data_IF_070993346808
#
_entry.id   IF_070993346808
#
_cell.length_a   1.000
_cell.length_b   1.000
_cell.length_c   1.000
_cell.angle_alpha   90.00
_cell.angle_beta   90.00
_cell.angle_gamma   90.00
#
_symmetry.space_group_name_H-M   'P 1'
#
loop_
_entity.id
_entity.type
_entity.pdbx_description
1 polymer ?
#
# COMPACT_ATOMS: atom_id res chain seq x y z
N UNK A 1 -34.99 -11.02 -6.15
CA UNK A 1 -33.81 -10.71 -7.29
C UNK A 1 -32.78 -11.13 -6.70
N UNK A 2 -31.87 -11.85 -6.80
CA UNK A 2 -30.57 -11.50 -6.33
C UNK A 2 -29.30 -10.35 -6.35
N UNK A 3 -29.41 -9.26 -5.77
CA UNK A 3 -28.75 -8.30 -6.08
C UNK A 3 -26.84 -8.62 -5.64
N UNK A 4 -25.90 -8.84 -7.13
CA UNK A 4 -24.73 -9.16 -6.14
C UNK A 4 -23.84 -7.90 -5.95
N UNK A 5 -23.38 -7.51 -5.09
CA UNK A 5 -22.02 -6.94 -4.80
C UNK A 5 -20.87 -7.16 -5.43
N UNK A 6 -19.92 -5.56 -5.65
CA UNK A 6 -18.67 -6.32 -7.02
C UNK A 6 -17.72 -5.51 -5.46
N UNK A 7 -16.67 -6.46 -5.48
CA UNK A 7 -15.76 -6.09 -4.94
C UNK A 7 -14.61 -5.68 -6.05
N UNK A 8 -14.38 -4.53 -6.41
CA UNK A 8 -13.51 -3.79 -7.96
C UNK A 8 -11.85 -3.78 -7.54
N UNK A 9 -11.06 -4.13 -8.15
CA UNK A 9 -10.04 -4.07 -8.26
C UNK A 9 -8.82 -2.50 -8.79
N UNK A 10 -9.71 -2.11 -10.30
CA UNK A 10 -9.65 -1.12 -10.41
C UNK A 10 -9.37 0.31 -10.14
N UNK A 11 -8.60 0.86 -10.73
CA UNK A 11 -8.57 2.66 -10.25
C UNK A 11 -9.80 3.25 -10.53
N UNK A 12 -10.96 2.36 -11.31
CA UNK A 12 -12.24 3.80 -11.46
C UNK A 12 -12.89 3.71 -10.67
N UNK A 13 -13.18 3.22 -9.60
CA UNK A 13 -14.06 3.63 -8.54
C UNK A 13 -14.17 3.95 -7.70
N UNK A 14 -12.12 3.72 -7.20
CA UNK A 14 -11.97 4.29 -6.03
C UNK A 14 -12.29 5.96 -4.97
N UNK A 15 -12.11 6.53 -6.26
CA UNK A 15 -12.77 8.23 -6.20
C UNK A 15 -13.64 8.26 -6.30
N UNK A 16 -14.87 7.76 -6.43
CA UNK A 16 -15.79 7.90 -6.33
C UNK A 16 -16.53 8.24 -5.49
N UNK A 17 -17.53 9.28 -4.84
CA UNK A 17 -17.67 9.69 -3.20
C UNK A 17 -18.87 8.27 -2.92
N UNK A 18 -19.67 7.98 -3.74
CA UNK A 18 -20.93 6.90 -3.30
C UNK A 18 -20.41 5.61 -3.67
N UNK A 19 -18.88 5.28 -3.76
CA UNK A 19 -18.18 4.13 -3.51
C UNK A 19 -17.67 3.93 -2.59
N UNK A 20 -17.58 3.39 -1.57
CA UNK A 20 -17.00 3.19 -0.91
C UNK A 20 -14.92 2.23 -1.15
N UNK A 21 -13.88 2.55 -0.21
CA UNK A 21 -12.69 2.73 -0.44
C UNK A 21 -12.11 1.95 0.63
N UNK A 22 -12.11 0.49 0.77
CA UNK A 22 -12.05 -0.30 1.86
C UNK A 22 -11.09 -0.88 1.95
N UNK A 23 -10.37 -1.01 3.45
CA UNK A 23 -9.45 -1.57 3.59
C UNK A 23 -9.62 -2.71 5.11
N UNK A 24 -10.01 -3.11 4.78
CA UNK A 24 -10.63 -4.48 5.66
C UNK A 24 -10.23 -4.18 7.33
N UNK A 25 -8.93 -4.12 7.79
CA UNK A 25 -8.47 -3.65 9.01
C UNK A 25 -8.32 -2.09 9.22
N UNK A 26 -8.75 -1.60 8.23
CA UNK A 26 -8.79 0.43 8.41
C UNK A 26 -9.97 0.81 8.68
N UNK A 27 -11.28 0.63 7.88
CA UNK A 27 -11.91 1.50 7.93
C UNK A 27 -13.31 0.18 7.45
N UNK A 28 -13.51 -0.86 7.93
CA UNK A 28 -14.47 -1.57 7.50
C UNK A 28 -15.93 -1.75 7.37
N UNK A 29 -16.40 -0.08 8.39
CA UNK A 29 -17.59 0.33 8.64
C UNK A 29 -18.40 1.11 7.48
N UNK A 30 -17.08 1.28 6.71
CA UNK A 30 -17.46 2.08 4.86
C UNK A 30 -18.21 1.20 4.50
N UNK A 31 -18.04 -0.02 4.94
CA UNK A 31 -18.61 -0.93 3.57
C UNK A 31 -20.47 -0.87 3.83
N UNK A 32 -20.96 -0.27 4.95
CA UNK A 32 -22.80 -0.09 5.45
C UNK A 32 -22.99 0.80 3.82
N UNK A 33 -22.07 1.56 3.76
CA UNK A 33 -22.36 2.74 2.57
C UNK A 33 -22.38 1.88 0.94
N UNK A 34 -21.96 1.04 0.67
CA UNK A 34 -22.07 0.56 -0.40
C UNK A 34 -23.48 0.77 -1.32
N UNK A 35 -23.28 1.11 -2.61
CA UNK A 35 -24.43 0.54 -3.42
C UNK A 35 -24.26 -0.70 -4.56
N UNK A 36 -23.93 -1.72 -4.10
CA UNK A 36 -23.40 -2.95 -5.33
C UNK A 36 -21.95 -2.98 -5.61
N UNK A 37 -21.35 -1.87 -5.60
CA UNK A 37 -19.65 -1.95 -5.52
C UNK A 37 -18.91 -1.11 -4.08
N UNK A 38 -17.83 -2.10 -4.32
CA UNK A 38 -16.85 -1.39 -3.01
C UNK A 38 -15.54 -1.85 -4.29
N UNK A 39 -14.73 -0.51 -3.46
CA UNK A 39 -13.47 -0.24 -4.30
C UNK A 39 -12.00 -1.25 -3.32
N UNK A 40 -11.57 -1.97 -3.98
CA UNK A 40 -10.12 -2.47 -3.68
C UNK A 40 -9.19 -1.07 -4.05
N UNK A 41 -8.50 -0.96 -2.71
CA UNK A 41 -7.29 0.41 -2.61
C UNK A 41 -5.98 0.11 -3.93
N UNK A 42 -5.14 0.87 -3.73
CA UNK A 42 -4.01 0.65 -4.82
C UNK A 42 -3.05 -0.09 -3.56
N UNK A 43 -2.49 -1.29 -4.09
CA UNK A 43 -1.45 -1.72 -3.10
C UNK A 43 -0.41 -1.13 -2.36
N UNK A 44 0.32 -0.05 -2.77
CA UNK A 44 0.89 0.63 -2.12
C UNK A 44 0.29 1.46 -1.05
N UNK A 45 -0.67 1.91 -1.46
CA UNK A 45 -1.83 2.64 -0.42
C UNK A 45 -2.08 1.57 0.62
N UNK A 46 -2.87 0.14 -0.01
CA UNK A 46 -3.51 -0.65 1.25
C UNK A 46 -2.53 -0.51 2.41
N UNK A 47 -0.79 -1.37 2.19
CA UNK A 47 0.20 -1.79 2.71
C UNK A 47 0.22 -0.45 3.93
N UNK A 48 0.40 0.57 3.18
CA UNK A 48 0.60 2.22 4.11
C UNK A 48 -0.35 2.11 5.17
N UNK A 49 -1.75 2.82 4.33
CA UNK A 49 -2.70 2.91 5.65
C UNK A 49 -2.77 1.88 7.27
N UNK A 50 -2.51 0.46 6.62
CA UNK A 50 -2.43 -0.50 7.22
C UNK A 50 -1.88 -0.48 8.21
N UNK A 51 -0.42 0.11 8.24
CA UNK A 51 0.26 0.29 9.23
C UNK A 51 0.37 1.96 9.56
N UNK A 52 -0.41 3.03 9.27
CA UNK A 52 -0.71 4.51 9.10
C UNK A 52 -2.07 4.43 10.40
N UNK A 53 -2.94 3.40 10.42
CA UNK A 53 -3.85 3.53 11.06
C UNK A 53 -3.91 3.34 12.56
N UNK A 54 -3.25 2.68 12.82
CA UNK A 54 -3.36 2.73 14.61
C UNK A 54 -2.58 3.57 14.75
N UNK A 55 -1.33 4.32 14.15
CA UNK A 55 -0.84 5.52 14.72
C UNK A 55 -1.82 6.78 14.99
N UNK A 56 -2.20 6.91 13.83
CA UNK A 56 -3.10 7.91 13.35
C UNK A 56 -4.54 8.07 14.54
N UNK A 57 -4.44 7.04 14.93
CA UNK A 57 -6.19 6.92 15.89
C UNK A 57 -5.33 7.39 17.64
N UNK A 58 -4.15 6.99 17.84
CA UNK A 58 -2.99 7.31 19.04
C UNK A 58 -2.82 8.18 19.44
N UNK A 59 -1.90 9.35 17.94
CA UNK A 59 -1.66 10.31 18.37
C UNK A 59 -1.59 10.90 17.10
N UNK A 60 -2.61 11.43 16.58
CA UNK A 60 -3.02 11.71 14.63
C UNK A 60 -1.51 12.07 13.68
N UNK A 61 -1.87 11.98 12.75
CA UNK A 61 -0.77 12.19 11.83
C UNK A 61 -0.64 13.65 11.23
N UNK A 62 0.30 14.44 11.12
CA UNK A 62 0.02 15.67 10.38
C UNK A 62 0.58 15.24 9.05
N UNK A 63 1.73 14.73 8.53
CA UNK A 63 2.40 14.86 7.48
C UNK A 63 3.19 13.38 7.42
N UNK A 64 2.92 12.54 6.18
CA UNK A 64 3.40 11.56 6.16
C UNK A 64 4.58 11.97 4.40
N UNK A 65 6.07 11.21 4.76
CA UNK A 65 6.92 11.37 3.66
C UNK A 65 7.14 9.70 3.44
N UNK A 66 7.14 9.19 2.32
CA UNK A 66 7.20 7.86 2.04
C UNK A 66 8.07 7.78 0.37
N UNK A 67 8.95 6.98 0.32
CA UNK A 67 9.38 6.66 -0.69
C UNK A 67 9.14 5.11 -0.78
N UNK A 68 8.39 4.72 -1.86
CA UNK A 68 8.24 2.94 -1.91
C UNK A 68 9.38 2.46 -2.99
N UNK A 69 9.23 1.12 -2.74
CA UNK A 69 10.35 0.36 -3.41
C UNK A 69 9.49 -0.54 -3.63
N UNK A 70 9.34 -0.72 -5.38
CA UNK A 70 7.50 -1.26 -5.73
C UNK A 70 8.29 -2.49 -6.45
N UNK A 71 8.09 -3.60 -6.65
CA UNK A 71 8.23 -5.21 -7.49
C UNK A 71 7.63 -4.81 -8.95
N UNK A 72 8.38 -5.58 -9.51
CA UNK A 72 7.63 -5.61 -11.19
C UNK A 72 6.06 -6.20 -11.68
N UNK A 73 6.13 -7.32 -10.29
CA UNK A 73 4.61 -8.11 -9.97
C UNK A 73 3.64 -6.86 -10.04
N UNK A 74 3.83 -5.78 -9.55
CA UNK A 74 2.33 -4.78 -9.08
C UNK A 74 2.26 -4.28 -11.02
N UNK A 75 3.06 -4.42 -12.05
CA UNK A 75 2.93 -4.22 -13.41
C UNK A 75 2.34 -5.25 -13.96
N UNK A 76 2.67 -6.88 -13.39
CA UNK A 76 2.11 -8.10 -13.96
C UNK A 76 3.33 -8.84 -14.71
N UNK A 77 2.55 -9.92 -14.85
CA UNK A 77 3.28 -10.96 -15.53
C UNK A 77 4.69 -10.80 -16.63
N UNK A 78 4.04 -10.11 -17.27
CA UNK A 78 5.33 -9.26 -18.45
C UNK A 78 6.62 -8.81 -17.78
N UNK A 79 6.04 -7.81 -16.94
CA UNK A 79 6.86 -6.91 -16.54
C UNK A 79 7.96 -7.73 -15.55
N UNK A 80 7.84 -9.58 -14.73
CA UNK A 80 8.57 -9.91 -14.19
C UNK A 80 9.42 -10.90 -14.99
N UNK A 81 8.82 -11.31 -16.37
CA UNK A 81 9.65 -12.00 -17.39
C UNK A 81 10.52 -10.78 -18.20
N UNK A 82 10.25 -9.71 -18.17
CA UNK A 82 11.48 -8.83 -19.03
C UNK A 82 12.44 -8.67 -17.40
N UNK A 83 12.07 -8.60 -16.10
CA UNK A 83 13.30 -8.41 -15.53
C UNK A 83 13.93 -9.64 -15.12
N UNK A 84 13.36 -11.12 -15.78
CA UNK A 84 14.36 -12.15 -15.04
C UNK A 84 15.18 -12.42 -16.37
N UNK A 85 14.36 -11.99 -17.78
CA UNK A 85 15.49 -12.45 -19.50
C UNK A 85 16.25 -11.14 -19.06
N UNK A 86 15.99 -9.89 -19.13
CA UNK A 86 17.25 -8.85 -18.91
C UNK A 86 18.25 -9.67 -17.82
N UNK A 87 17.55 -9.77 -16.55
CA UNK A 87 19.17 -10.41 -15.59
C UNK A 87 19.77 -11.43 -16.50
N UNK A 88 19.20 -12.37 -16.70
CA UNK A 88 19.81 -13.71 -17.86
C UNK A 88 20.45 -13.13 -18.57
N UNK A 89 20.59 -12.51 -19.10
CA UNK A 89 21.18 -11.95 -20.43
C UNK A 89 22.78 -11.21 -19.96
N UNK A 90 22.29 -10.22 -18.46
CA UNK A 90 23.14 -9.24 -18.59
C UNK A 90 24.47 -10.43 -17.62
N UNK A 91 23.81 -11.39 -16.62
CA UNK A 91 24.48 -12.10 -15.91
C UNK A 91 25.90 -13.27 -16.92
N UNK A 92 25.33 -13.02 -18.06
CA UNK A 92 25.72 -14.27 -19.33
C UNK A 92 26.39 -13.38 -20.21
N UNK A 93 26.54 -12.14 -19.76
CA UNK A 93 27.31 -11.23 -20.68
C UNK A 93 26.90 -10.79 -22.06
N UNK A 94 25.55 -10.91 -22.50
CA UNK A 94 24.48 -10.86 -23.63
C UNK A 94 23.84 -9.44 -23.16
N UNK A 95 24.15 -8.48 -24.35
CA UNK A 95 23.10 -7.51 -24.51
C UNK A 95 21.40 -8.41 -24.76
N UNK A 96 21.17 -6.79 -23.56
CA UNK A 96 19.66 -7.31 -22.76
C UNK A 96 18.68 -6.86 -23.92
N UNK A 97 18.08 -7.11 -24.21
CA UNK A 97 16.94 -6.52 -25.27
C UNK A 97 16.34 -5.15 -24.99
N UNK A 98 15.95 -4.12 -25.90
CA UNK A 98 15.49 -3.35 -25.53
C UNK A 98 13.70 -3.37 -24.37
N UNK A 99 13.83 -2.52 -23.91
CA UNK A 99 12.89 -2.59 -22.75
C UNK A 99 11.57 -2.82 -23.26
N UNK A 100 10.59 -3.55 -22.83
CA UNK A 100 8.73 -3.23 -23.40
C UNK A 100 8.28 -2.65 -22.96
N UNK A 101 7.87 -3.24 -21.51
CA UNK A 101 7.00 -3.07 -20.06
C UNK A 101 7.48 -1.56 -19.56
N UNK A 102 8.43 -0.87 -19.54
CA UNK A 102 9.27 -0.19 -18.65
C UNK A 102 9.83 0.93 -19.92
N UNK A 103 9.59 2.31 -19.64
CA UNK A 103 10.38 3.34 -20.29
C UNK A 103 12.39 3.07 -19.84
N UNK A 104 12.52 2.14 -19.44
CA UNK A 104 14.30 2.07 -19.47
C UNK A 104 14.27 0.53 -18.79
N UNK A 105 15.65 0.14 -18.49
CA UNK A 105 15.67 -1.69 -18.20
C UNK A 105 15.96 -1.41 -16.93
N UNK A 106 15.18 -2.83 -16.50
CA UNK A 106 14.85 -2.78 -14.62
C UNK A 106 15.67 -3.29 -14.24
N UNK A 107 16.58 -4.17 -14.89
CA UNK A 107 17.63 -5.46 -14.10
C UNK A 107 18.94 -4.83 -14.18
N UNK A 108 18.73 -4.42 -13.00
CA UNK A 108 20.29 -3.89 -11.93
C UNK A 108 19.82 -2.57 -12.01
N UNK A 109 19.18 -1.96 -11.49
CA UNK A 109 18.41 -0.49 -11.93
C UNK A 109 17.18 -0.12 -11.28
N UNK A 110 16.89 1.61 -10.66
CA UNK A 110 15.92 1.91 -9.99
C UNK A 110 15.36 2.65 -10.88
N UNK A 111 13.90 2.58 -11.05
CA UNK A 111 13.40 3.74 -12.00
C UNK A 111 12.41 4.98 -11.10
N UNK A 112 12.68 5.74 -10.86
CA UNK A 112 11.80 6.65 -9.87
C UNK A 112 10.66 6.87 -10.67
N UNK A 113 9.73 6.44 -11.10
CA UNK A 113 8.57 6.58 -12.10
C UNK A 113 7.64 4.91 -12.08
N UNK A 114 6.59 5.07 -11.15
CA UNK A 114 5.32 4.05 -11.15
C UNK A 114 4.24 4.57 -11.85
N UNK A 115 3.94 4.02 -13.33
CA UNK A 115 2.41 4.23 -14.09
C UNK A 115 3.60 6.09 -14.59
N UNK A 116 2.49 6.33 -15.04
CA UNK A 116 2.40 7.57 -15.77
C UNK A 116 2.45 9.45 -15.26
N UNK A 117 3.31 10.15 -15.38
CA UNK A 117 3.19 11.68 -15.35
C UNK A 117 1.93 11.67 -16.19
N UNK A 118 1.11 13.07 -15.75
CA UNK A 118 0.37 13.93 -16.30
C UNK A 118 1.06 15.29 -16.88
N UNK A 119 -0.27 15.75 -17.69
CA UNK A 119 1.07 17.12 -18.44
C UNK A 119 0.16 18.04 -17.26
N UNK A 120 1.03 18.78 -17.00
CA UNK A 120 0.79 19.95 -15.82
C UNK A 120 0.92 19.56 -14.10
N UNK A 121 1.39 18.10 -14.14
CA UNK A 121 1.44 17.67 -13.02
C UNK A 121 2.82 16.99 -12.63
N UNK A 122 3.62 17.40 -11.33
CA UNK A 122 4.81 16.94 -11.15
C UNK A 122 5.30 15.48 -10.80
N UNK A 123 4.01 14.96 -10.07
CA UNK A 123 3.66 13.43 -9.82
C UNK A 123 3.31 12.90 -10.87
N UNK A 124 3.69 11.35 -10.41
CA UNK A 124 2.53 10.32 -11.31
C UNK A 124 1.64 10.02 -11.04
N UNK A 125 0.59 9.31 -11.38
CA UNK A 125 -0.28 9.11 -11.36
C UNK A 125 -0.69 7.75 -10.12
N UNK A 126 0.66 7.34 -9.98
CA UNK A 126 0.61 6.16 -8.48
C UNK A 126 0.73 6.95 -7.34
N UNK A 127 1.47 8.37 -7.26
CA UNK A 127 2.10 9.10 -6.51
C UNK A 127 0.46 10.16 -5.87
N UNK A 128 0.28 10.08 -7.04
CA UNK A 128 -1.29 10.87 -7.02
C UNK A 128 -2.69 9.93 -6.20
N UNK A 129 -2.39 8.32 -6.46
CA UNK A 129 -3.21 7.38 -5.80
C UNK A 129 -2.53 7.27 -4.32
N UNK A 130 -1.48 7.23 -4.04
CA UNK A 130 -0.99 7.19 -2.80
C UNK A 130 -2.09 8.44 -1.82
N UNK A 131 -1.51 9.62 -2.23
CA UNK A 131 -2.27 10.81 -1.57
C UNK A 131 -3.52 10.56 -1.77
N UNK A 132 -4.18 10.69 -2.77
CA UNK A 132 -6.18 10.71 -2.77
C UNK A 132 -6.54 9.37 -1.78
N UNK A 133 -6.24 8.28 -1.86
CA UNK A 133 -7.06 7.18 -1.67
C UNK A 133 -6.43 7.23 -0.19
N UNK A 134 -5.28 7.42 0.40
CA UNK A 134 -4.61 7.24 1.78
C UNK A 134 -5.79 8.45 2.62
N UNK A 135 -5.90 9.61 2.00
CA UNK A 135 -6.87 10.66 2.94
C UNK A 135 -8.59 10.19 2.58
N UNK A 136 -9.15 9.50 1.99
CA UNK A 136 -10.29 8.82 1.23
C UNK A 136 -10.64 7.84 2.45
N UNK A 137 -9.67 6.64 2.48
CA UNK A 137 -9.64 5.75 3.63
C UNK A 137 -9.82 6.08 5.06
N UNK A 138 -8.57 6.98 5.30
CA UNK A 138 -8.00 7.49 6.44
C UNK A 138 -9.68 8.40 7.40
N UNK A 139 -9.76 8.82 6.46
CA UNK A 139 -11.37 10.17 6.82
C UNK A 139 -11.01 11.58 7.17
N UNK A 140 -9.43 11.87 6.52
CA UNK A 140 -8.69 13.16 7.42
C UNK A 140 -7.92 13.63 5.77
N UNK A 141 -8.78 14.71 5.16
CA UNK A 141 -8.17 15.51 4.20
C UNK A 141 -7.43 16.57 4.45
N UNK A 142 -6.97 16.54 5.63
CA UNK A 142 -5.60 17.69 6.24
C UNK A 142 -4.39 16.73 5.82
N UNK A 143 -4.39 16.01 6.01
CA UNK A 143 -3.44 14.46 5.80
C UNK A 143 -2.29 15.17 4.83
N UNK A 144 -1.18 15.85 5.16
CA UNK A 144 -0.09 16.14 4.31
C UNK A 144 0.84 14.61 3.95
N UNK A 145 0.18 14.31 2.45
CA UNK A 145 1.26 13.69 2.31
C UNK A 145 2.28 13.71 0.97
N UNK A 146 3.43 13.08 1.13
CA UNK A 146 4.15 13.38 -0.61
C UNK A 146 5.16 12.11 -0.62
N UNK A 147 4.51 11.15 -1.57
CA UNK A 147 5.40 10.43 -2.15
C UNK A 147 6.49 10.22 -2.77
N UNK A 148 7.33 9.52 -3.18
CA UNK A 148 7.89 9.41 -4.19
C UNK A 148 7.67 7.66 -4.65
N UNK A 149 7.54 7.59 -6.08
CA UNK A 149 7.17 6.08 -6.20
C UNK A 149 8.67 5.82 -7.36
N UNK A 150 9.07 4.67 -7.03
CA UNK A 150 10.54 4.15 -7.55
C UNK A 150 9.94 2.09 -7.62
N UNK A 151 10.39 1.92 -8.96
CA UNK A 151 10.34 0.77 -9.62
C UNK A 151 11.77 -0.16 -9.24
N UNK A 152 11.47 -0.98 -8.80
CA UNK A 152 13.19 -1.78 -7.79
C UNK A 152 13.43 -3.27 -9.04
N UNK A 153 13.90 -3.64 -8.98
CA UNK A 153 14.08 -4.73 -9.72
C UNK A 153 14.26 -6.27 -8.95
N UNK A 154 12.85 -6.18 -7.87
CA UNK A 154 12.60 -7.21 -7.71
C UNK A 154 11.34 -7.98 -7.73
N UNK A 155 11.09 -9.21 -8.26
CA UNK A 155 9.85 -10.10 -8.53
C UNK A 155 9.02 -9.71 -7.88
N UNK A 156 8.53 -9.63 -6.41
CA UNK A 156 7.32 -9.66 -5.54
C UNK A 156 7.81 -8.52 -4.26
N UNK A 157 6.64 -8.37 -3.73
CA UNK A 157 6.36 -7.69 -2.40
C UNK A 157 7.12 -5.60 -2.96
N UNK A 158 6.16 -5.04 -1.93
CA UNK A 158 6.73 -3.41 -2.25
C UNK A 158 7.16 -3.94 -0.55
N UNK A 159 8.12 -2.84 -0.66
CA UNK A 159 8.73 -2.05 0.42
C UNK A 159 8.75 -0.46 0.44
N UNK A 160 8.01 -0.06 1.38
CA UNK A 160 8.21 1.69 1.79
C UNK A 160 9.18 2.37 2.78
N UNK A 161 9.46 3.18 2.65
CA UNK A 161 10.37 3.89 3.68
C UNK A 161 9.29 5.18 4.41
N UNK A 162 8.94 5.53 5.02
CA UNK A 162 8.14 6.14 5.56
C UNK A 162 8.73 6.82 6.87
N UNK A 163 8.52 8.61 6.50
CA UNK A 163 9.00 9.47 7.45
C UNK A 163 7.44 10.22 7.86
N UNK A 164 7.28 10.01 8.77
CA UNK A 164 5.58 10.50 9.64
C UNK A 164 5.64 11.74 11.05
N UNK A 165 5.20 12.52 10.49
CA UNK A 165 5.33 13.39 11.60
C UNK A 165 3.72 13.27 12.54
N UNK A 166 3.94 13.05 14.03
CA UNK A 166 2.73 13.08 14.66
C UNK A 166 2.22 14.30 15.37
N UNK A 167 0.91 14.55 15.14
CA UNK A 167 0.14 15.87 16.34
C UNK A 167 0.80 15.62 17.57
N UNK A 168 0.43 14.75 18.36
CA UNK A 168 1.03 14.19 19.86
C UNK A 168 2.24 13.64 19.58
N UNK A 169 2.73 13.63 20.77
CA UNK A 169 4.14 13.02 20.48
C UNK A 169 4.45 11.31 20.84
N UNK A 170 4.63 10.84 19.97
CA UNK A 170 4.41 9.22 20.44
C UNK A 170 6.34 8.66 20.27
N UNK A 171 6.86 8.26 20.88
CA UNK A 171 7.33 7.21 21.52
C UNK A 171 7.61 5.93 20.69
N UNK A 172 8.94 5.60 19.98
CA UNK A 172 9.41 4.43 19.27
C UNK A 172 8.68 3.40 20.03
N UNK A 173 9.01 2.82 21.42
CA UNK A 173 8.41 1.90 21.89
C UNK A 173 6.66 1.76 22.07
N UNK A 174 6.47 2.98 22.45
CA UNK A 174 4.90 2.83 22.33
C UNK A 174 4.03 2.79 20.74
N UNK A 175 5.18 3.17 19.80
CA UNK A 175 4.74 2.79 18.05
C UNK A 175 4.52 1.59 18.38
N UNK A 176 6.24 0.94 18.64
CA UNK A 176 5.91 -0.81 18.39
C UNK A 176 4.53 -1.62 19.14
N UNK A 177 4.37 -1.30 20.40
CA UNK A 177 3.00 -1.50 21.38
C UNK A 177 1.84 -1.41 20.19
N UNK A 178 1.64 -0.38 20.13
CA UNK A 178 0.00 -0.19 18.71
C UNK A 178 0.17 -0.92 17.79
N UNK A 179 1.43 -1.13 17.11
CA UNK A 179 1.14 -1.73 15.81
C UNK A 179 1.30 -3.10 15.91
N UNK A 180 2.25 -3.87 17.27
CA UNK A 180 2.27 -5.49 17.56
C UNK A 180 0.57 -5.82 17.77
N UNK A 181 -0.31 -4.98 18.28
CA UNK A 181 -1.59 -4.92 18.55
C UNK A 181 -2.41 -4.85 17.26
N UNK A 182 -2.00 -4.48 16.65
CA UNK A 182 -3.05 -3.89 15.16
C UNK A 182 -3.20 -5.31 14.39
N UNK A 183 -4.93 -5.54 13.79
CA UNK A 183 -4.96 -6.50 13.11
C UNK A 183 -3.90 -6.48 11.81
N UNK A 184 -3.70 -7.43 10.87
CA UNK A 184 -2.93 -7.57 9.32
C UNK A 184 -1.51 -7.43 9.73
N UNK A 185 -0.99 -6.66 11.07
CA UNK A 185 0.36 -6.37 11.35
C UNK A 185 1.21 -7.69 12.07
N UNK A 186 2.54 -7.39 11.56
CA UNK A 186 3.44 -8.09 11.78
C UNK A 186 4.58 -6.95 12.27
N UNK A 187 5.22 -6.50 13.59
CA UNK A 187 6.03 -6.04 13.88
C UNK A 187 7.90 -7.04 13.72
N UNK A 188 8.60 -6.75 12.87
CA UNK A 188 10.12 -7.39 13.00
C UNK A 188 11.50 -6.57 12.82
N UNK A 189 11.03 -6.09 14.23
CA UNK A 189 11.85 -4.53 15.08
C UNK A 189 13.06 -4.78 15.59
N UNK A 190 13.98 -6.10 15.99
CA UNK A 190 15.44 -6.14 16.16
C UNK A 190 16.35 -5.76 15.51
N UNK A 191 17.23 -4.78 15.37
CA UNK A 191 18.28 -4.32 14.34
C UNK A 191 19.60 -5.11 15.35
N UNK A 192 19.41 -5.26 16.57
CA UNK A 192 20.78 -5.86 16.70
C UNK A 192 21.15 -7.14 16.64
N UNK A 193 19.85 -7.80 16.42
CA UNK A 193 19.81 -9.20 15.59
C UNK A 193 19.58 -9.09 14.36
N UNK A 194 19.96 -8.63 13.67
CA UNK A 194 19.57 -7.90 12.41
C UNK A 194 18.47 -8.41 11.46
N UNK A 195 17.09 -8.62 12.58
CA UNK A 195 15.88 -8.86 12.27
C UNK A 195 14.54 -7.55 11.94
N UNK A 196 14.59 -7.42 10.50
CA UNK A 196 13.71 -6.45 10.29
C UNK A 196 13.00 -7.34 9.27
N UNK A 197 11.73 -6.29 8.21
CA UNK A 197 10.88 -6.79 7.30
C UNK A 197 11.58 -6.58 6.24
N UNK A 198 12.06 -8.25 5.12
CA UNK A 198 12.31 -8.50 4.00
C UNK A 198 11.48 -8.84 3.24
N UNK A 199 11.51 -8.27 1.88
CA UNK A 199 10.79 -8.66 0.58
C UNK A 199 10.93 -10.34 0.35
N UNK A 200 11.65 -10.87 0.54
CA UNK A 200 12.12 -12.16 0.28
C UNK A 200 11.12 -13.10 0.89
N UNK A 201 11.25 -12.87 2.25
CA UNK A 201 10.21 -13.04 3.63
C UNK A 201 9.04 -12.92 3.57
N UNK A 202 8.31 -11.67 3.07
CA UNK A 202 7.02 -11.23 3.55
C UNK A 202 6.39 -11.88 2.10
N UNK A 203 7.00 -12.47 0.90
CA UNK A 203 6.47 -13.21 0.07
C UNK A 203 5.48 -14.27 0.17
N UNK A 204 4.50 -14.23 -0.29
CA UNK A 204 3.47 -15.14 -0.02
C UNK A 204 2.50 -15.56 1.26
N UNK A 205 2.85 -14.06 2.01
CA UNK A 205 2.06 -13.88 3.39
C UNK A 205 1.30 -12.48 3.18
N UNK A 206 0.27 -13.06 4.33
CA UNK A 206 -1.15 -11.97 4.37
C UNK A 206 -0.93 -10.36 4.83
N UNK A 207 0.40 -10.31 5.79
CA UNK A 207 0.28 -9.12 6.63
C UNK A 207 1.54 -8.14 6.06
N UNK A 208 1.08 -7.25 6.92
CA UNK A 208 2.00 -6.12 6.21
C UNK A 208 2.94 -5.53 7.75
N UNK A 209 4.17 -6.22 7.07
CA UNK A 209 5.56 -6.38 8.00
C UNK A 209 5.71 -5.13 8.19
N UNK A 210 6.09 -4.69 9.72
CA UNK A 210 7.06 -3.18 10.31
C UNK A 210 7.72 -3.32 10.89
N UNK A 211 8.81 -2.78 10.60
CA UNK A 211 10.21 -2.19 11.74
C UNK A 211 11.19 -1.07 11.42
N UNK A 212 12.41 -1.74 11.55
CA UNK A 212 13.24 0.15 11.92
C UNK A 212 12.63 1.10 12.38
N UNK A 213 11.41 0.99 13.33
CA UNK A 213 10.99 1.64 14.21
C UNK A 213 11.55 2.92 14.79
N UNK A 214 12.12 3.86 14.78
CA UNK A 214 12.97 5.11 15.15
C UNK A 214 12.98 6.39 15.39
N UNK A 215 12.77 6.95 16.12
CA UNK A 215 12.67 8.58 15.90
C UNK A 215 14.05 9.41 15.03
N UNK A 216 13.40 10.24 14.40
CA UNK A 216 14.08 11.04 13.38
C UNK A 216 14.62 12.19 14.46
N UNK A 217 15.82 12.57 14.42
CA UNK A 217 16.69 13.18 15.00
C UNK A 217 16.17 14.82 14.30
N UNK A 218 16.26 14.62 13.36
CA UNK A 218 16.03 16.07 12.55
C UNK A 218 14.53 17.19 12.83
N UNK A 219 13.80 16.07 13.28
CA UNK A 219 12.10 16.49 13.42
C UNK A 219 11.58 16.48 14.56
N UNK A 220 10.85 16.92 14.87
CA UNK A 220 9.72 16.56 16.59
C UNK A 220 8.79 16.32 16.11
N UNK A 221 8.66 15.10 17.15
CA UNK A 221 7.55 14.45 16.68
C UNK A 221 7.41 13.24 15.68
N UNK A 222 8.71 12.95 14.89
CA UNK A 222 8.61 12.31 13.88
C UNK A 222 9.34 11.08 14.12
N UNK A 223 8.75 10.02 13.64
CA UNK A 223 9.58 8.30 13.42
C UNK A 223 9.22 7.67 12.04
N UNK A 224 10.47 7.09 12.30
CA UNK A 224 11.00 6.72 10.65
C UNK A 224 10.46 5.40 10.83
N UNK A 225 10.01 4.59 9.70
CA UNK A 225 9.52 3.00 9.65
C UNK A 225 9.80 2.51 8.29
N UNK A 226 9.77 0.94 8.63
CA UNK A 226 10.31 0.34 7.28
C UNK A 226 9.12 -0.49 7.15
N UNK A 227 8.12 -0.41 6.43
CA UNK A 227 7.23 -1.41 6.04
C UNK A 227 6.92 -2.00 4.41
N UNK A 228 6.80 -3.30 4.72
CA UNK A 228 6.83 -4.49 3.53
C UNK A 228 5.70 -5.72 3.40
N UNK A 229 5.11 -5.50 2.42
CA UNK A 229 3.59 -6.42 2.11
C UNK A 229 3.93 -6.99 0.56
N UNK A 230 3.55 -8.26 0.28
CA UNK A 230 3.05 -9.03 -0.79
C UNK A 230 2.23 -8.45 -1.73
N UNK A 231 2.40 -7.06 -2.49
CA UNK A 231 1.49 -6.59 -3.44
C UNK A 231 0.51 -7.17 -4.12
N UNK A 232 0.46 -8.69 -4.22
CA UNK A 232 0.00 -9.49 -4.90
C UNK A 232 -1.20 -9.88 -3.64
N UNK A 233 -1.23 -10.43 -2.74
CA UNK A 233 -1.86 -10.55 -1.80
C UNK A 233 -2.35 -9.73 -0.67
N UNK A 234 -1.77 -9.43 -0.30
CA UNK A 234 -2.45 -7.91 0.77
C UNK A 234 -2.48 -6.95 0.13
N UNK A 235 -2.03 -6.43 -0.59
CA UNK A 235 -1.71 -5.84 -2.02
C UNK A 235 -3.10 -5.71 -2.57
N UNK A 236 -4.03 -6.75 -2.79
CA UNK A 236 -4.69 -6.90 -3.94
C UNK A 236 -5.75 -7.70 -3.60
N UNK A 237 -5.57 -9.32 -3.86
CA UNK A 237 -6.50 -10.53 -3.50
C UNK A 237 -6.50 -10.30 -1.95
N UNK A 238 -6.41 -10.65 -1.14
CA UNK A 238 -6.36 -10.65 0.06
C UNK A 238 -7.59 -9.85 0.41
N UNK A 239 -6.75 -8.50 0.56
CA UNK A 239 -8.12 -7.54 0.64
C UNK A 239 -9.26 -7.48 0.14
N UNK A 240 -9.14 -7.75 -1.10
CA UNK A 240 -10.84 -8.00 -2.39
C UNK A 240 -11.92 -9.32 -1.00
N UNK A 241 -10.84 -10.79 -0.67
CA UNK A 241 -11.39 -11.58 -0.09
C UNK A 241 -12.05 -11.69 1.31
N UNK A 242 -10.93 -10.78 1.69
CA UNK A 242 -11.79 -9.98 3.32
C UNK A 242 -12.58 -8.82 3.19
N UNK A 243 -12.89 -8.11 2.27
CA UNK A 243 -14.17 -6.91 2.27
C UNK A 243 -15.21 -7.84 2.09
N UNK A 244 -15.49 -9.16 0.88
CA UNK A 244 -15.86 -10.10 0.27
C UNK A 244 -16.75 -10.65 2.10
N UNK A 245 -15.66 -11.58 2.60
CA UNK A 245 -16.12 -11.87 3.90
C UNK A 245 -17.06 -11.48 5.21
N UNK A 246 -16.21 -9.93 5.35
CA UNK A 246 -17.13 -9.14 6.63
C UNK A 246 -18.09 -8.07 5.38
N UNK A 247 -18.28 -8.44 4.06
CA UNK A 247 -19.49 -8.15 3.45
C UNK A 247 -20.86 -9.39 3.96
N UNK A 248 -20.34 -10.76 3.61
CA UNK A 248 -21.10 -11.77 4.21
C UNK A 248 -21.21 -11.81 5.63
N UNK A 249 -20.27 -12.19 6.49
CA UNK A 249 -20.83 -11.61 8.28
C UNK A 249 -21.47 -10.81 8.34
N UNK A 250 -21.80 -9.60 7.70
CA UNK A 250 -22.24 -8.05 7.78
C UNK A 250 -23.56 -8.60 7.70
N UNK A 251 -24.04 -9.33 6.85
CA UNK A 251 -25.39 -9.58 6.00
C UNK A 251 -25.35 -8.40 5.06
N UNK A 252 -24.43 -8.10 4.67
CA UNK A 252 -24.46 -6.73 3.62
C UNK A 252 -24.83 -7.17 1.92
N UNK A 253 -24.12 -8.14 1.88
CA UNK A 253 -24.56 -8.88 0.49
C UNK A 253 -26.36 -8.99 -0.17
N UNK A 254 -26.72 -8.03 -0.96
CA UNK A 254 -27.86 -8.18 -1.20
C UNK A 254 -28.58 -6.71 -0.21
N UNK A 255 -28.00 -6.48 0.43
CA UNK A 255 -28.56 -5.27 0.88
C UNK A 255 -28.67 -3.98 0.48
N UNK A 256 -27.87 -3.99 -1.26
CA UNK A 256 -27.50 -2.73 -2.12
C UNK A 256 -29.33 -2.09 -2.59
N UNK A 257 -29.69 -0.95 -1.73
CA UNK A 257 -30.40 -0.54 -2.58
C UNK A 257 -31.86 -0.20 -1.53
N UNK A 258 -31.82 -0.15 -0.02
CA UNK A 258 -32.66 0.76 0.84
C UNK A 258 -32.20 1.96 0.42
N UNK A 259 -32.95 2.60 -0.73
CA UNK A 259 -33.06 4.04 -0.65
C UNK A 259 -33.56 4.33 0.38
N UNK A 260 -33.12 5.15 1.43
CA UNK A 260 -33.54 6.22 2.12
C UNK A 260 -34.74 7.39 1.48
N UNK A 261 -35.93 6.68 1.79
CA UNK A 261 -36.75 7.96 1.45
C UNK A 261 -36.56 9.01 2.07
#
# INVERSE_FOLDING_TARGET
MRVAVVVDNSSRWRMQDDVPLVVSEVNPDDLTRHRGIVANPNCSTMQMVVALAPIHAAAGIDRVVVSTYQSTSGTGARAVEELEAQTHMILHEMEPEAPAVYPHRIAFNVLPQVETFRDGDDYTTEERKMINETRKIVGDDSLRISPTCVRVPLPNCHSQSINLQTREDLAPERCRELLSAAPGVTVVDDPAAGAYPLASEAAGRDDVFVGRIRRDPSQERTLNLWVVSDNLRKGAATNAVQIAELLDERGLIGAGARTAA
#
